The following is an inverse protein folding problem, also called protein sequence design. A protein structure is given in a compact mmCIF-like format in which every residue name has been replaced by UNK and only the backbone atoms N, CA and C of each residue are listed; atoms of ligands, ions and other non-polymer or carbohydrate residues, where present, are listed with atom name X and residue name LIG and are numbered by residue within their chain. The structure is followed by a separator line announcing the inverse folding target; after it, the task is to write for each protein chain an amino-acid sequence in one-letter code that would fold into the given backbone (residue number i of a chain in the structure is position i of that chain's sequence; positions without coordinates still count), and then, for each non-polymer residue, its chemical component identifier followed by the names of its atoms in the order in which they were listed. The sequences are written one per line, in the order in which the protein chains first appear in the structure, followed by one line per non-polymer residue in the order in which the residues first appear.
data_IF_596415152307
#
_entry.id   IF_596415152307
#
_cell.length_a   1.000
_cell.length_b   1.000
_cell.length_c   1.000
_cell.angle_alpha   90.00
_cell.angle_beta   90.00
_cell.angle_gamma   90.00
#
_symmetry.space_group_name_H-M   'P 1'
#
loop_
_entity.id
_entity.type
_entity.pdbx_description
1 polymer ?
#
# COMPACT_ATOMS: atom_id res chain seq x y z
N UNK A 1 1.53 -13.20 -3.54
CA UNK A 1 1.79 -12.55 -2.61
C UNK A 1 1.25 -11.82 -1.06
N UNK A 2 2.00 -12.04 -0.25
CA UNK A 2 1.14 -11.52 1.09
C UNK A 2 0.19 -10.36 1.08
N UNK A 3 0.60 -9.44 0.25
CA UNK A 3 0.27 -7.83 0.22
C UNK A 3 -1.53 -8.05 -0.39
N UNK A 4 -1.33 -8.82 -1.71
CA UNK A 4 -2.44 -9.13 -2.45
C UNK A 4 -3.71 -9.98 -1.72
N UNK A 5 -3.10 -10.96 -0.56
CA UNK A 5 -4.25 -12.15 -0.02
C UNK A 5 -4.93 -10.79 0.78
N UNK A 6 -3.63 -9.88 1.97
CA UNK A 6 -4.60 -8.84 2.68
C UNK A 6 -5.31 -8.11 1.85
N UNK A 7 -5.29 -7.54 0.44
CA UNK A 7 -6.45 -6.56 0.19
C UNK A 7 -7.89 -7.19 -0.44
N UNK A 8 -7.65 -8.67 -1.26
CA UNK A 8 -8.75 -9.72 -1.76
C UNK A 8 -9.63 -10.06 -0.75
N UNK A 9 -8.82 -10.01 0.82
CA UNK A 9 -9.47 -10.68 1.94
C UNK A 9 -10.32 -9.29 2.79
N UNK A 10 -10.19 -8.16 1.97
CA UNK A 10 -10.50 -7.15 2.92
C UNK A 10 -9.46 -6.34 4.08
N UNK A 11 -8.70 -6.51 4.38
CA UNK A 11 -7.49 -6.79 5.51
C UNK A 11 -6.68 -5.04 4.97
N UNK A 12 -6.85 -4.44 4.69
CA UNK A 12 -6.62 -3.24 4.31
C UNK A 12 -7.10 -1.78 5.26
N UNK A 13 -6.24 -0.55 5.30
CA UNK A 13 -6.67 0.43 5.90
C UNK A 13 -5.85 1.70 5.69
N UNK A 14 -6.60 2.61 5.28
CA UNK A 14 -5.54 4.11 4.22
C UNK A 14 -5.58 4.87 5.67
N UNK A 15 -4.54 5.35 5.37
CA UNK A 15 -3.62 6.49 6.49
C UNK A 15 -4.36 7.70 5.73
N UNK A 16 -4.96 8.97 6.69
CA UNK A 16 -5.41 9.88 5.82
C UNK A 16 -4.66 10.34 5.41
N UNK A 17 -3.58 10.49 5.42
CA UNK A 17 -2.61 11.59 3.62
C UNK A 17 -3.21 10.25 2.67
N UNK A 18 -2.89 8.98 2.78
CA UNK A 18 -3.20 8.36 1.42
C UNK A 18 -5.02 8.61 1.10
N UNK A 19 -5.85 8.65 1.55
CA UNK A 19 -7.06 8.84 1.48
C UNK A 19 -7.01 10.27 0.97
N UNK A 20 -6.38 11.27 1.44
CA UNK A 20 -6.46 12.80 0.86
C UNK A 20 -5.54 12.96 -0.13
N UNK A 21 -4.85 12.05 -0.27
CA UNK A 21 -3.96 12.21 -2.28
C UNK A 21 -4.74 11.49 -3.18
N UNK A 22 -5.47 10.55 -2.86
CA UNK A 22 -6.70 9.42 -3.34
C UNK A 22 -7.47 10.63 -4.29
N UNK A 23 -8.64 11.23 -3.09
CA UNK A 23 -9.28 12.44 -3.17
C UNK A 23 -9.15 13.42 -4.19
N UNK A 24 -7.72 14.08 -3.66
CA UNK A 24 -7.24 15.25 -4.83
C UNK A 24 -6.85 14.54 -5.55
N UNK A 25 -6.72 13.31 -6.47
CA UNK A 25 -6.19 12.85 -7.44
C UNK A 25 -7.83 12.20 -8.46
N UNK A 26 -8.42 12.48 -7.85
CA UNK A 26 -10.24 12.18 -8.06
C UNK A 26 -9.98 10.22 -8.21
N UNK A 27 -8.99 9.42 -7.51
CA UNK A 27 -9.27 8.01 -7.37
C UNK A 27 -10.12 7.63 -6.11
N UNK A 28 -10.27 6.04 -6.27
CA UNK A 28 -11.29 5.74 -5.31
C UNK A 28 -10.44 4.60 -4.46
N UNK A 29 -10.69 3.88 -3.29
CA UNK A 29 -10.11 2.77 -3.11
C UNK A 29 -9.70 1.89 -3.41
N UNK A 30 -11.17 1.64 -4.37
CA UNK A 30 -11.03 0.55 -5.49
C UNK A 30 -9.91 0.78 -6.32
N UNK A 31 -10.19 1.79 -6.87
CA UNK A 31 -9.06 1.83 -8.19
C UNK A 31 -7.48 1.79 -7.38
N UNK A 32 -7.07 1.78 -6.17
CA UNK A 32 -5.77 1.63 -5.17
C UNK A 32 -5.66 -0.13 -6.01
N UNK A 33 -6.91 -0.41 -4.85
CA UNK A 33 -7.49 -2.04 -4.54
C UNK A 33 -7.01 -2.97 -5.98
N UNK A 34 -7.18 -2.61 -6.67
CA UNK A 34 -7.16 -3.32 -8.60
C UNK A 34 -5.64 -2.71 -8.85
N UNK A 35 -4.75 -1.64 -8.51
CA UNK A 35 -3.76 -1.57 -9.15
C UNK A 35 -2.32 -3.03 -8.48
N UNK A 36 -3.01 -2.54 -7.37
CA UNK A 36 -2.19 -3.67 -6.26
C UNK A 36 -2.46 -5.08 -6.46
N UNK A 37 -3.49 -5.71 -7.10
CA UNK A 37 -4.17 -6.86 -7.36
C UNK A 37 -2.92 -7.44 -8.73
N UNK A 38 -3.30 -6.26 -9.69
CA UNK A 38 -2.87 -6.15 -11.04
C UNK A 38 -1.62 -5.96 -10.79
N UNK A 39 -0.70 -5.94 -10.12
CA UNK A 39 1.40 -5.99 -9.92
C UNK A 39 1.41 -6.91 -10.33
N UNK A 40 2.25 -6.99 -10.85
CA UNK A 40 3.51 -8.43 -11.39
C UNK A 40 3.92 -8.11 -10.06
N UNK A 41 4.86 -7.19 -9.63
CA UNK A 41 5.63 -7.20 -8.53
C UNK A 41 5.88 -6.21 -7.43
N UNK A 42 6.46 -6.04 -6.54
CA UNK A 42 6.77 -4.99 -5.52
C UNK A 42 7.93 -4.15 -6.74
N UNK A 43 7.77 -2.69 -6.67
CA UNK A 43 8.20 -2.43 -7.24
C UNK A 43 9.70 -1.65 -6.58
N UNK A 44 9.36 -1.68 -5.31
CA UNK A 44 10.99 -1.06 -4.39
C UNK A 44 10.26 -1.36 -3.09
N UNK A 45 11.24 -1.93 -2.19
CA UNK A 45 10.63 -2.17 -0.50
C UNK A 45 12.14 -1.16 -0.29
N UNK A 46 11.49 -0.32 1.32
CA UNK A 46 12.63 -0.01 2.15
C UNK A 46 12.57 0.37 3.19
N UNK A 47 13.41 0.00 4.18
CA UNK A 47 13.08 -0.04 5.06
C UNK A 47 12.87 0.94 6.26
N UNK A 48 12.21 0.94 6.86
CA UNK A 48 11.67 2.17 7.72
C UNK A 48 13.05 3.07 8.68
N UNK A 49 12.95 4.31 8.43
CA UNK A 49 14.14 4.63 9.60
C UNK A 49 13.70 5.88 10.46
N UNK A 50 12.43 5.17 11.00
CA UNK A 50 12.44 5.59 12.44
C UNK A 50 12.78 5.80 13.54
N UNK A 51 13.69 6.67 14.12
CA UNK A 51 13.83 6.69 15.28
C UNK A 51 14.02 5.98 16.47
N UNK A 52 12.53 6.01 16.40
CA UNK A 52 11.79 5.73 17.93
C UNK A 52 11.09 4.17 17.42
N UNK A 53 12.02 3.27 16.68
CA UNK A 53 11.38 1.93 16.66
C UNK A 53 12.73 1.50 16.37
N UNK A 54 13.95 1.15 16.93
CA UNK A 54 15.11 0.65 17.01
C UNK A 54 15.10 -1.04 16.79
N UNK A 55 13.79 -1.82 17.60
CA UNK A 55 13.58 -3.19 17.87
C UNK A 55 13.03 -3.96 16.97
N UNK A 56 12.12 -3.03 16.29
CA UNK A 56 10.85 -3.38 14.92
C UNK A 56 11.43 -2.94 13.67
N UNK A 57 11.65 -3.96 12.53
CA UNK A 57 12.19 -3.69 11.14
C UNK A 57 10.92 -3.60 10.34
N UNK A 58 10.59 -2.69 10.60
CA UNK A 58 9.46 -2.03 9.10
C UNK A 58 9.78 -1.86 7.75
N UNK A 59 9.34 -2.78 7.30
CA UNK A 59 9.56 -2.63 5.55
C UNK A 59 8.35 -1.78 5.14
N UNK A 60 8.50 -0.77 4.29
CA UNK A 60 7.81 -0.28 3.00
C UNK A 60 7.62 -0.66 2.28
N UNK A 61 6.59 -0.95 1.03
CA UNK A 61 6.48 -1.42 -0.06
C UNK A 61 6.14 -0.20 -0.94
N UNK A 62 6.76 -0.16 -2.19
CA UNK A 62 6.45 0.74 -2.98
C UNK A 62 5.75 -0.26 -4.32
N UNK A 63 4.60 0.02 -4.91
CA UNK A 63 4.24 -0.57 -6.04
C UNK A 63 3.42 0.13 -6.69
N UNK A 64 3.96 0.03 -7.95
CA UNK A 64 3.80 1.22 -8.76
C UNK A 64 2.79 -0.10 -10.10
N UNK A 65 1.12 0.12 -10.01
CA UNK A 65 1.19 -0.68 -10.75
C UNK A 65 -0.81 0.41 -11.96
N UNK A 66 -1.19 -0.57 -12.89
CA UNK A 66 -1.97 0.41 -13.27
C UNK A 66 -3.52 -0.55 -13.03
N UNK A 67 -4.55 0.59 -12.36
CA UNK A 67 -5.96 0.44 -12.70
C UNK A 67 -6.56 -0.53 -13.30
N UNK A 68 -7.63 -1.03 -13.29
CA UNK A 68 -8.73 -1.64 -14.39
C UNK A 68 -8.70 -0.59 -15.72
N UNK A 69 -8.73 0.45 -15.62
CA UNK A 69 -8.93 1.33 -16.11
C UNK A 69 -7.14 1.88 -17.48
N UNK A 70 -6.14 1.69 -16.52
CA UNK A 70 -5.05 1.63 -17.06
C UNK A 70 -4.03 2.68 -16.67
N UNK A 71 -4.87 3.35 -15.62
CA UNK A 71 -4.49 4.65 -15.07
C UNK A 71 -2.96 4.05 -14.03
N UNK A 72 -1.93 4.57 -14.16
CA UNK A 72 -0.66 3.99 -13.06
C UNK A 72 -0.86 4.78 -11.80
N UNK A 73 -0.86 3.98 -10.50
CA UNK A 73 -0.95 4.62 -9.43
C UNK A 73 0.08 3.84 -8.63
N UNK A 74 0.73 5.21 -7.84
CA UNK A 74 1.70 4.75 -7.04
C UNK A 74 1.51 4.19 -5.70
N UNK A 75 1.69 3.47 -5.13
CA UNK A 75 1.62 3.17 -3.49
C UNK A 75 2.82 2.77 -2.43
N UNK A 76 2.39 3.64 -1.29
CA UNK A 76 3.20 2.93 -0.66
C UNK A 76 2.87 2.41 1.16
N UNK A 77 2.94 0.98 1.11
CA UNK A 77 2.22 0.91 2.38
C UNK A 77 2.95 -0.16 2.62
N UNK A 78 2.48 -0.71 4.58
CA UNK A 78 3.44 -1.58 5.13
C UNK A 78 2.48 -2.92 5.67
N UNK A 79 2.92 -4.06 5.95
CA UNK A 79 2.06 -5.18 6.40
C UNK A 79 1.84 -4.54 8.10
N UNK A 80 1.22 -4.56 8.75
CA UNK A 80 0.85 -4.39 10.40
C UNK A 80 0.83 -5.85 10.52
N UNK A 81 1.70 -6.49 11.53
CA UNK A 81 1.51 -7.54 12.18
C UNK A 81 1.32 -7.53 13.48
N UNK A 82 0.62 -8.34 14.32
CA UNK A 82 0.54 -8.48 16.03
C UNK A 82 0.48 -9.85 16.48
N UNK A 83 1.77 -10.08 17.32
CA UNK A 83 2.53 -11.30 17.97
C UNK A 83 2.76 -12.31 16.62
N UNK A 84 2.98 -11.88 15.91
CA UNK A 84 3.80 -12.65 14.50
C UNK A 84 2.83 -12.82 13.37
N UNK A 85 1.71 -12.21 13.53
CA UNK A 85 0.21 -12.60 12.71
C UNK A 85 0.22 -11.47 11.92
N UNK A 86 -0.13 -11.79 11.02
CA UNK A 86 -0.34 -10.38 9.42
C UNK A 86 -1.43 -10.08 9.97
N UNK A 87 -2.05 -8.90 10.78
CA UNK A 87 -3.38 -8.19 10.65
C UNK A 87 -3.80 -7.27 9.23
N UNK A 88 -3.37 -6.54 8.71
CA UNK A 88 -3.55 -6.19 7.36
C UNK A 88 -2.48 -5.16 6.86
N UNK A 89 -3.04 -4.30 5.56
CA UNK A 89 -2.04 -3.78 4.71
C UNK A 89 -2.14 -2.65 5.06
N UNK A 90 -1.45 -1.50 5.12
CA UNK A 90 -1.52 -0.30 5.55
C UNK A 90 -1.36 0.83 4.98
N UNK A 91 -1.90 1.56 4.09
CA UNK A 91 -1.60 2.30 2.79
C UNK A 91 -1.12 3.69 3.44
N UNK A 92 -0.12 4.23 3.26
CA UNK A 92 1.15 5.26 4.00
C UNK A 92 0.68 6.57 2.91
N UNK A 93 0.61 5.86 1.59
CA UNK A 93 0.57 7.12 0.25
C UNK A 93 -0.30 6.10 -0.59
N UNK A 94 -1.07 7.18 -1.49
CA UNK A 94 -1.53 6.24 -2.49
C UNK A 94 -2.28 7.24 -3.99
N UNK A 95 -1.45 7.87 -4.70
CA UNK A 95 -2.02 8.61 -5.83
C UNK A 95 -1.20 8.41 -7.44
N UNK A 96 -1.66 8.77 -7.86
CA UNK A 96 -1.38 8.95 -9.13
C UNK A 96 0.38 8.74 -9.44
N UNK A 97 0.98 7.70 -10.20
CA UNK A 97 1.83 7.94 -10.86
C UNK A 97 2.21 9.00 -12.07
N UNK A 98 3.06 9.62 -11.38
CA UNK A 98 3.07 10.74 -13.00
C UNK A 98 4.05 10.10 -13.56
#
# INVERSE_FOLDING_TARGET
MRIKRALLAGHYAFSEKASLELEADGLTELDVVESIVNAVAIYKTIRSRSPYRREVREYLHIIQSTNLEGLMIYTKGKLVQEAGIEIYYFLISSKKAV
#
